data_IF_168905983677
#
_entry.id   IF_168905983677
#
_cell.length_a   1.000
_cell.length_b   1.000
_cell.length_c   1.000
_cell.angle_alpha   90.00
_cell.angle_beta   90.00
_cell.angle_gamma   90.00
#
_symmetry.space_group_name_H-M   'P 1'
#
loop_
_entity.id
_entity.type
_entity.pdbx_description
1 polymer ?
#
# COMPACT_ATOMS: atom_id res chain seq x y z
N UNK A 1 43.14 14.29 -21.09
CA UNK A 1 42.27 14.78 -20.18
C UNK A 1 42.24 14.33 -18.84
N UNK A 2 43.06 14.56 -17.51
CA UNK A 2 42.77 13.78 -16.36
C UNK A 2 41.12 14.46 -15.89
N UNK A 3 40.51 13.02 -15.66
CA UNK A 3 38.96 13.45 -15.10
C UNK A 3 39.13 13.75 -13.22
N UNK A 4 38.73 14.87 -13.24
CA UNK A 4 38.64 15.49 -11.67
C UNK A 4 38.43 14.57 -10.76
N UNK A 5 39.38 13.60 -9.73
CA UNK A 5 38.64 12.86 -8.81
C UNK A 5 37.33 13.10 -7.67
N UNK A 6 36.69 12.50 -7.62
CA UNK A 6 35.49 13.22 -6.75
C UNK A 6 35.15 13.24 -5.49
N UNK A 7 34.88 14.91 -5.13
CA UNK A 7 34.51 15.24 -4.21
C UNK A 7 34.67 14.34 -3.02
N UNK A 8 35.19 13.69 -2.08
CA UNK A 8 34.52 13.20 -0.57
C UNK A 8 33.68 13.53 -0.19
N UNK A 9 32.99 14.90 -0.27
CA UNK A 9 31.56 15.11 0.29
C UNK A 9 30.47 14.14 -0.81
N UNK A 10 30.84 14.74 -1.62
CA UNK A 10 29.71 14.17 -3.16
C UNK A 10 29.58 12.12 -3.13
N UNK A 11 30.61 11.76 -2.41
CA UNK A 11 30.91 10.12 -2.19
C UNK A 11 30.19 9.80 -0.97
N UNK A 12 30.35 10.73 0.26
CA UNK A 12 29.71 10.64 0.99
C UNK A 12 27.72 11.16 0.89
N UNK A 13 27.67 11.77 0.34
CA UNK A 13 26.29 11.66 -0.18
C UNK A 13 25.82 10.42 -0.58
N UNK A 14 26.75 10.09 -1.85
CA UNK A 14 26.14 9.64 -2.49
C UNK A 14 25.88 8.01 -1.11
N UNK A 15 26.70 7.80 -0.75
CA UNK A 15 26.95 6.45 0.15
C UNK A 15 25.58 6.23 0.68
N UNK A 16 25.47 7.53 1.46
CA UNK A 16 23.99 7.47 2.64
C UNK A 16 22.87 7.18 1.77
N UNK A 17 22.88 8.20 0.16
CA UNK A 17 21.43 7.57 -0.79
C UNK A 17 21.57 5.74 -0.82
N UNK A 18 22.29 5.27 -0.88
CA UNK A 18 22.61 3.53 -1.14
C UNK A 18 21.84 2.89 0.04
N UNK A 19 22.76 3.71 1.40
CA UNK A 19 22.12 2.93 2.00
C UNK A 19 20.79 3.24 2.93
N UNK A 20 20.35 4.44 2.65
CA UNK A 20 18.51 4.47 2.70
C UNK A 20 17.49 3.90 1.63
N UNK A 21 18.64 3.55 0.36
CA UNK A 21 17.71 2.71 -0.51
C UNK A 21 17.97 1.21 0.02
N UNK A 22 19.15 1.05 0.67
CA UNK A 22 19.01 -0.78 1.01
C UNK A 22 18.14 -0.84 2.48
N UNK A 23 17.96 0.03 3.39
CA UNK A 23 17.14 0.01 4.19
C UNK A 23 15.77 -0.13 3.92
N UNK A 24 15.04 0.52 2.63
CA UNK A 24 13.76 0.83 2.34
C UNK A 24 13.62 -0.76 1.28
N UNK A 25 14.41 -1.26 1.07
CA UNK A 25 14.76 -2.87 0.17
C UNK A 25 14.66 -3.54 1.59
N UNK A 26 15.82 -3.68 2.49
CA UNK A 26 15.52 -4.28 4.11
C UNK A 26 13.89 -5.15 4.38
N UNK A 27 13.35 -3.04 4.30
CA UNK A 27 11.90 -3.12 5.15
C UNK A 27 11.07 -3.95 4.11
N UNK A 28 11.02 -3.71 2.98
CA UNK A 28 9.99 -4.48 2.11
C UNK A 28 9.80 -5.58 2.18
N UNK A 29 11.39 -6.23 2.19
CA UNK A 29 11.99 -7.92 2.16
C UNK A 29 11.47 -8.49 3.72
N UNK A 30 11.87 -7.82 4.94
CA UNK A 30 11.34 -8.37 6.18
C UNK A 30 9.76 -8.06 6.48
N UNK A 31 9.20 -7.41 5.74
CA UNK A 31 8.20 -7.70 5.52
C UNK A 31 7.51 -8.79 4.20
N UNK A 32 7.96 -10.03 5.44
CA UNK A 32 6.95 -11.45 5.26
C UNK A 32 6.47 -11.25 6.05
N UNK A 33 4.70 -10.92 5.46
CA UNK A 33 3.45 -10.48 6.31
C UNK A 33 3.16 -11.73 7.24
N UNK A 34 2.94 -11.59 8.30
CA UNK A 34 2.66 -12.56 9.25
C UNK A 34 1.10 -13.43 9.14
N UNK A 35 0.56 -12.79 8.12
CA UNK A 35 -0.60 -12.98 7.23
C UNK A 35 -0.87 -13.17 5.93
N UNK A 36 -1.22 -14.13 5.25
CA UNK A 36 -1.55 -14.38 4.11
C UNK A 36 -1.91 -12.97 3.09
N UNK A 37 -1.85 -12.77 1.73
CA UNK A 37 -2.28 -11.48 1.29
C UNK A 37 -3.44 -11.25 1.01
N UNK A 38 -4.43 -12.69 0.99
CA UNK A 38 -6.06 -12.38 1.58
C UNK A 38 -6.08 -11.81 2.90
N UNK A 39 -5.61 -12.42 4.35
CA UNK A 39 -5.79 -11.67 5.31
C UNK A 39 -5.57 -10.76 5.88
N UNK A 40 -4.59 -10.09 4.51
CA UNK A 40 -4.38 -8.46 4.40
C UNK A 40 -5.66 -7.80 3.68
N UNK A 41 -6.19 -8.11 2.92
CA UNK A 41 -7.38 -7.39 1.98
C UNK A 41 -8.26 -7.54 2.73
N UNK A 42 -8.70 -8.49 3.35
CA UNK A 42 -10.08 -8.45 4.61
C UNK A 42 -9.81 -8.13 5.82
N UNK A 43 -8.54 -7.47 6.26
CA UNK A 43 -8.24 -7.08 7.17
C UNK A 43 -8.48 -4.85 6.72
N UNK A 44 -7.76 -4.73 5.42
CA UNK A 44 -8.15 -3.59 5.04
C UNK A 44 -9.70 -3.52 4.40
N UNK A 45 -10.59 -4.49 4.14
CA UNK A 45 -11.55 -4.14 3.88
C UNK A 45 -13.01 -4.05 5.24
N UNK A 46 -12.46 -5.10 6.11
CA UNK A 46 -12.65 -4.69 7.61
C UNK A 46 -12.66 -3.44 8.03
N UNK A 47 -11.02 -2.92 8.08
CA UNK A 47 -10.82 -1.35 8.61
C UNK A 47 -11.93 -0.17 7.65
N UNK A 48 -12.08 -0.67 6.19
CA UNK A 48 -12.89 0.20 5.14
C UNK A 48 -14.45 1.02 5.97
N UNK A 49 -14.58 -0.68 6.22
CA UNK A 49 -16.21 -0.71 6.19
C UNK A 49 -17.27 -0.35 5.61
N UNK A 50 -18.33 0.35 6.13
CA UNK A 50 -19.30 0.86 4.74
C UNK A 50 -18.86 2.74 4.50
N UNK A 51 -17.73 3.08 5.62
CA UNK A 51 -17.91 4.78 5.18
C UNK A 51 -17.44 4.70 3.51
N UNK A 52 -17.43 5.61 2.89
CA UNK A 52 -16.45 6.66 1.99
C UNK A 52 -15.28 7.05 2.83
N UNK A 53 -14.17 6.81 1.99
CA UNK A 53 -13.06 7.02 1.92
C UNK A 53 -12.34 8.60 0.92
N UNK A 54 -11.66 9.29 0.99
CA UNK A 54 -10.76 10.13 0.45
C UNK A 54 -9.90 9.36 0.18
N UNK A 55 -9.37 9.89 -1.37
CA UNK A 55 -8.02 9.48 -1.90
C UNK A 55 -6.62 9.19 -0.52
N UNK A 56 -6.31 10.05 -0.05
CA UNK A 56 -5.57 10.20 1.24
C UNK A 56 -5.62 9.31 1.96
N UNK A 57 -7.24 8.96 2.22
CA UNK A 57 -7.37 8.05 3.57
C UNK A 57 -7.34 6.44 3.37
N UNK A 58 -7.77 6.60 1.83
CA UNK A 58 -7.65 5.13 0.96
C UNK A 58 -6.04 4.76 0.88
N UNK A 59 -5.37 5.92 0.62
CA UNK A 59 -3.57 5.37 0.75
C UNK A 59 -3.28 5.18 1.82
N UNK A 60 -3.56 5.67 2.99
CA UNK A 60 -2.97 5.60 4.37
C UNK A 60 -3.48 4.14 4.70
N UNK A 61 -4.67 3.83 4.45
CA UNK A 61 -5.15 2.70 4.95
C UNK A 61 -4.36 1.31 4.20
N UNK A 62 -4.64 1.61 2.86
CA UNK A 62 -3.54 0.60 2.36
C UNK A 62 -1.91 0.77 2.86
N UNK A 63 -1.44 1.56 3.53
CA UNK A 63 -0.08 1.23 3.37
C UNK A 63 -0.03 0.54 5.19
N UNK A 64 -0.89 1.08 6.16
CA UNK A 64 -1.48 0.69 6.74
C UNK A 64 -0.82 -1.11 6.84
N UNK A 65 -1.65 -1.83 6.27
CA UNK A 65 -2.06 -3.16 6.29
C UNK A 65 -1.03 -3.74 5.08
N UNK A 66 0.22 -2.95 4.89
CA UNK A 66 1.51 -3.52 3.64
C UNK A 66 1.65 -3.35 1.97
N UNK A 67 0.24 -2.64 2.03
CA UNK A 67 0.08 -2.16 0.13
C UNK A 67 0.84 -0.93 -0.17
N UNK A 68 1.02 -1.23 -1.83
CA UNK A 68 1.39 -0.09 -2.20
C UNK A 68 -0.09 1.01 -2.03
N UNK A 69 0.26 2.20 -2.54
CA UNK A 69 -0.87 3.44 -2.49
C UNK A 69 -1.68 3.23 -3.75
N UNK A 70 -1.01 2.70 -4.51
CA UNK A 70 -1.35 2.81 -6.24
C UNK A 70 -1.90 1.39 -6.29
N UNK A 71 -2.30 0.67 -4.93
CA UNK A 71 -3.18 -0.52 -5.38
C UNK A 71 -4.77 -0.18 -5.17
N UNK A 72 -4.95 1.00 -4.81
CA UNK A 72 -6.18 1.34 -4.81
C UNK A 72 -6.98 1.47 -6.20
N UNK A 73 -5.98 1.93 -6.83
CA UNK A 73 -6.34 2.12 -8.61
C UNK A 73 -6.41 0.58 -9.23
N UNK A 74 -6.05 -0.04 -9.11
CA UNK A 74 -6.07 -1.74 -9.20
C UNK A 74 -7.72 -2.44 -8.73
N UNK A 75 -8.08 -2.12 -7.91
CA UNK A 75 -9.13 -2.42 -6.73
C UNK A 75 -10.27 -1.27 -7.64
N UNK A 76 -10.38 -0.41 -7.69
CA UNK A 76 -11.20 0.07 -8.59
C UNK A 76 -11.26 -0.47 -10.23
N UNK A 77 -10.53 -0.31 -10.86
CA UNK A 77 -10.59 -1.82 -12.12
C UNK A 77 -10.61 -2.97 -11.82
N UNK A 78 -10.95 -3.53 -10.34
CA UNK A 78 -11.18 -4.79 -10.52
C UNK A 78 -13.00 -5.00 -9.29
N UNK A 79 -13.30 -3.74 -9.82
CA UNK A 79 -15.00 -3.49 -8.79
C UNK A 79 -15.07 -3.93 -7.43
N UNK A 80 -13.87 -3.62 -6.81
CA UNK A 80 -13.68 -3.74 -5.43
C UNK A 80 -14.28 -2.52 -4.73
N UNK A 81 -13.70 -1.34 -5.54
CA UNK A 81 -14.19 -0.05 -4.70
C UNK A 81 -15.09 0.93 -6.40
N UNK A 82 -16.01 0.97 -5.50
CA UNK A 82 -16.40 2.75 -6.44
C UNK A 82 -16.06 4.06 -6.27
N UNK A 83 -16.14 4.71 -7.08
CA UNK A 83 -16.16 6.03 -6.75
C UNK A 83 -17.36 7.00 -6.82
N UNK A 84 -17.86 7.37 -5.79
CA UNK A 84 -19.50 7.90 -5.61
C UNK A 84 -18.76 9.90 -6.14
N UNK A 85 -20.27 9.94 -6.33
CA UNK A 85 -20.47 11.86 -6.80
C UNK A 85 -19.75 12.70 -5.84
N UNK A 86 -19.72 12.11 -4.27
CA UNK A 86 -19.16 13.16 -3.56
C UNK A 86 -17.41 12.83 -3.74
N UNK A 87 -16.82 12.19 -4.75
CA UNK A 87 -15.63 11.75 -4.58
C UNK A 87 -14.38 11.19 -3.70
N UNK A 88 -15.58 10.48 -2.43
CA UNK A 88 -15.14 9.51 -2.08
C UNK A 88 -15.38 8.04 -2.95
N UNK A 89 -14.26 6.90 -1.81
CA UNK A 89 -14.16 5.33 -2.14
C UNK A 89 -15.10 4.45 -1.52
N UNK A 90 -16.26 3.97 -2.09
CA UNK A 90 -16.48 2.49 -1.22
C UNK A 90 -16.21 1.40 -1.47
N UNK A 91 -16.36 0.57 -0.20
CA UNK A 91 -16.11 -1.07 -0.82
C UNK A 91 -17.74 -1.25 -1.87
N UNK A 92 -17.50 -1.56 -2.76
CA UNK A 92 -18.39 -2.19 -3.44
C UNK A 92 -19.55 -3.31 -2.91
N UNK A 93 -20.72 -3.39 -3.22
CA UNK A 93 -21.41 -4.76 -2.49
C UNK A 93 -20.88 -6.03 -2.70
N UNK A 94 -20.49 -6.17 -3.71
CA UNK A 94 -19.28 -7.13 -3.85
C UNK A 94 -18.44 -7.48 -3.03
N UNK A 95 -17.61 -6.27 -3.04
CA UNK A 95 -16.30 -6.45 -1.29
C UNK A 95 -17.44 -6.57 -0.46
N UNK A 96 -18.20 -6.42 -0.06
CA UNK A 96 -18.79 -6.49 1.57
C UNK A 96 -19.11 -7.64 1.64
N UNK A 97 -19.59 -8.35 0.38
CA UNK A 97 -20.37 -9.52 0.67
C UNK A 97 -19.19 -10.85 0.74
N UNK A 98 -17.89 -10.85 0.12
CA UNK A 98 -17.09 -11.23 -0.20
C UNK A 98 -16.65 -11.08 1.33
N UNK A 99 -16.19 -9.76 1.88
CA UNK A 99 -16.02 -9.98 3.21
C UNK A 99 -16.95 -10.64 4.52
N UNK A 100 -18.40 -10.56 4.21
CA UNK A 100 -19.00 -11.26 4.74
C UNK A 100 -18.79 -13.15 4.52
N UNK A 101 -18.45 -13.53 3.72
CA UNK A 101 -18.32 -14.76 3.53
C UNK A 101 -16.55 -15.39 3.86
N UNK A 102 -15.62 -14.60 3.96
CA UNK A 102 -14.66 -14.69 5.14
C UNK A 102 -14.55 -14.75 6.09
N UNK A 103 -15.38 -13.86 6.85
CA UNK A 103 -15.77 -13.92 8.24
C UNK A 103 -16.66 -15.12 8.66
N UNK A 104 -17.27 -15.85 8.04
CA UNK A 104 -17.96 -16.66 8.30
C UNK A 104 -17.27 -18.19 7.83
N UNK A 105 -16.11 -18.32 7.40
CA UNK A 105 -15.22 -19.24 7.02
C UNK A 105 -14.41 -19.21 8.22
N UNK A 106 -14.37 -18.20 8.75
CA UNK A 106 -13.11 -18.15 10.19
C UNK A 106 -14.08 -18.84 11.59
#
# INVERSE_FOLDING_TARGET
MSSPSPDPAQVAAALRQISRGLAALADAISGVPDRSEEDRHVAVMAEWGRRGLTRHEASRLFRKHGFSPQAAGGWVRGDWLEVRDDGNRYLTERSLRWLAEQEAQR
#
